data_IF_269649642663
#
_entry.id   IF_269649642663
#
_cell.length_a   1.000
_cell.length_b   1.000
_cell.length_c   1.000
_cell.angle_alpha   90.00
_cell.angle_beta   90.00
_cell.angle_gamma   90.00
#
_symmetry.space_group_name_H-M   'P 1'
#
loop_
_entity.id
_entity.type
_entity.pdbx_description
1 polymer ?
#
# COMPACT_ATOMS: atom_id res chain seq x y z
N UNK A 1 41.53 -61.69 -5.14
CA UNK A 1 41.55 -60.32 -4.08
C UNK A 1 41.22 -59.11 -4.38
N UNK A 2 39.61 -58.55 -4.82
CA UNK A 2 39.69 -56.87 -5.60
C UNK A 2 38.48 -56.81 -5.21
N UNK A 3 37.60 -56.47 -4.21
CA UNK A 3 36.39 -55.80 -3.96
C UNK A 3 37.06 -54.50 -4.43
N UNK A 4 36.46 -54.12 -5.43
CA UNK A 4 36.05 -52.33 -5.44
C UNK A 4 34.69 -52.13 -5.19
N UNK A 5 34.81 -51.59 -3.82
CA UNK A 5 33.75 -50.51 -3.62
C UNK A 5 32.84 -50.12 -4.59
N UNK A 6 31.83 -50.12 -4.85
CA UNK A 6 30.81 -49.45 -5.78
C UNK A 6 30.26 -48.40 -4.29
N UNK A 7 30.96 -47.26 -4.41
CA UNK A 7 30.42 -46.41 -3.74
C UNK A 7 29.24 -45.62 -4.33
N UNK A 8 28.35 -46.08 -3.89
CA UNK A 8 26.71 -45.45 -4.68
C UNK A 8 27.14 -43.98 -4.16
N UNK A 9 25.99 -43.38 -5.59
CA UNK A 9 26.19 -41.59 -5.57
C UNK A 9 25.28 -41.17 -4.61
N UNK A 10 25.29 -40.26 -3.38
CA UNK A 10 24.20 -40.11 -2.64
C UNK A 10 22.71 -38.89 -4.08
N UNK A 11 21.56 -39.76 -3.62
CA UNK A 11 20.54 -39.28 -4.15
C UNK A 11 20.80 -38.13 -3.74
N UNK A 12 19.90 -36.82 -4.57
CA UNK A 12 19.72 -35.41 -4.53
C UNK A 12 18.89 -35.64 -3.63
N UNK A 13 18.30 -34.54 -2.45
CA UNK A 13 17.71 -34.80 -1.33
C UNK A 13 16.13 -34.05 -2.44
N UNK A 14 15.45 -34.21 -2.11
CA UNK A 14 13.66 -34.02 -2.59
C UNK A 14 13.79 -32.53 -2.68
N UNK A 15 13.71 -31.54 -3.15
CA UNK A 15 13.11 -30.31 -3.02
C UNK A 15 11.11 -30.50 -2.58
N UNK A 16 11.43 -30.18 -1.46
CA UNK A 16 10.06 -30.34 -0.58
C UNK A 16 8.96 -29.03 -1.58
N UNK A 17 8.36 -29.04 -2.51
CA UNK A 17 7.79 -27.84 -3.14
C UNK A 17 6.74 -27.65 -1.94
N UNK A 18 6.34 -25.99 -1.30
CA UNK A 18 5.00 -26.16 -0.49
C UNK A 18 3.87 -26.48 -0.60
N UNK A 19 3.36 -27.50 0.55
CA UNK A 19 2.07 -27.93 0.39
C UNK A 19 0.92 -27.04 -0.65
N UNK A 20 0.20 -27.27 -1.17
CA UNK A 20 -1.15 -27.15 -1.70
C UNK A 20 -2.25 -26.26 -0.77
N UNK A 21 -2.25 -27.16 0.65
CA UNK A 21 -3.06 -26.39 1.74
C UNK A 21 -2.02 -25.15 2.12
N UNK A 22 -0.98 -24.99 2.40
CA UNK A 22 -0.21 -23.64 3.08
C UNK A 22 -0.45 -22.34 2.06
N UNK A 23 -0.29 -22.90 0.86
CA UNK A 23 -0.96 -21.15 -0.04
C UNK A 23 -2.44 -20.97 -0.23
N UNK A 24 -2.99 -21.82 0.49
CA UNK A 24 -4.64 -21.64 0.39
C UNK A 24 -4.71 -20.80 1.74
N UNK A 25 -4.26 -20.96 2.84
CA UNK A 25 -4.28 -20.29 4.19
C UNK A 25 -3.61 -18.95 3.84
N UNK A 26 -2.66 -18.68 3.24
CA UNK A 26 -2.11 -17.10 3.24
C UNK A 26 -2.64 -16.71 2.23
N UNK A 27 -3.88 -16.79 1.38
CA UNK A 27 -4.21 -16.37 0.64
C UNK A 27 -5.78 -15.97 1.02
N UNK A 28 -6.00 -16.95 1.70
CA UNK A 28 -7.72 -16.33 2.91
C UNK A 28 -7.04 -14.88 3.59
N UNK A 29 -6.01 -15.37 4.56
CA UNK A 29 -5.60 -14.09 5.41
C UNK A 29 -5.04 -12.95 4.65
N UNK A 30 -4.11 -13.18 3.40
CA UNK A 30 -4.32 -11.98 2.49
C UNK A 30 -5.61 -11.10 1.90
N UNK A 31 -6.56 -11.88 1.88
CA UNK A 31 -8.01 -11.28 1.23
C UNK A 31 -8.48 -10.60 2.74
N UNK A 32 -8.21 -11.25 3.87
CA UNK A 32 -8.92 -10.58 4.84
C UNK A 32 -8.40 -8.74 5.39
N UNK A 33 -7.18 -9.60 5.24
CA UNK A 33 -6.25 -8.08 5.21
C UNK A 33 -6.44 -7.14 4.63
N UNK A 34 -6.72 -7.54 3.20
CA UNK A 34 -6.92 -6.46 1.81
C UNK A 34 -7.93 -5.79 2.51
N UNK A 35 -9.46 -6.70 2.51
CA UNK A 35 -10.64 -6.00 3.33
C UNK A 35 -10.77 -5.17 4.58
N UNK A 36 -9.67 -5.49 5.45
CA UNK A 36 -9.35 -4.74 6.64
C UNK A 36 -8.71 -2.99 6.47
N UNK A 37 -7.49 -3.21 5.39
CA UNK A 37 -7.04 -2.18 5.13
C UNK A 37 -7.91 -1.03 4.55
N UNK A 38 -8.96 -1.64 3.40
CA UNK A 38 -9.49 -1.04 2.33
C UNK A 38 -10.79 -0.51 3.62
N UNK A 39 -11.24 -0.91 4.41
CA UNK A 39 -12.26 -0.74 5.63
C UNK A 39 -11.33 1.01 6.56
N UNK A 40 -10.09 0.39 6.90
CA UNK A 40 -9.43 1.78 8.02
C UNK A 40 -9.36 2.47 6.95
N UNK A 41 -9.10 2.78 5.56
CA UNK A 41 -8.83 3.64 4.47
C UNK A 41 -9.97 4.80 4.57
N UNK A 42 -11.27 4.11 4.77
CA UNK A 42 -12.74 4.87 4.98
C UNK A 42 -12.73 5.87 6.04
N UNK A 43 -11.91 5.48 7.26
CA UNK A 43 -11.78 6.54 8.23
C UNK A 43 -10.53 7.00 8.90
N UNK A 44 -9.40 6.40 8.13
CA UNK A 44 -8.12 7.03 8.43
C UNK A 44 -8.23 8.39 7.83
N UNK A 45 -7.49 9.56 8.17
CA UNK A 45 -7.79 11.13 7.89
C UNK A 45 -6.27 11.59 8.25
N UNK A 46 -5.27 12.00 6.69
CA UNK A 46 -4.56 13.37 7.37
C UNK A 46 -5.06 14.75 6.90
N UNK A 47 -4.70 15.47 7.41
CA UNK A 47 -4.51 16.97 7.68
C UNK A 47 -3.49 17.68 6.46
N UNK A 48 -4.08 18.43 5.27
CA UNK A 48 -2.81 18.63 4.44
C UNK A 48 -3.55 20.29 4.63
N UNK A 49 -2.15 20.67 4.59
CA UNK A 49 -2.11 22.31 4.09
C UNK A 49 -1.60 22.77 3.07
N UNK A 50 -2.37 24.42 2.62
CA UNK A 50 -1.91 25.12 1.44
C UNK A 50 -1.61 26.49 1.59
N UNK A 51 -1.40 27.04 0.85
CA UNK A 51 -1.37 28.45 1.18
C UNK A 51 -0.75 28.68 2.25
N UNK A 52 0.56 28.24 2.91
CA UNK A 52 1.32 29.07 3.91
C UNK A 52 0.84 28.33 5.30
N UNK A 53 -0.73 27.45 5.57
CA UNK A 53 -1.22 26.86 6.09
C UNK A 53 -2.57 27.72 6.46
N UNK A 54 -3.09 28.92 5.89
CA UNK A 54 -3.95 29.30 5.76
C UNK A 54 -5.54 28.61 5.27
N UNK A 55 -5.15 27.72 4.56
CA UNK A 55 -6.03 27.04 4.13
C UNK A 55 -5.73 25.58 4.47
N UNK A 56 -6.77 24.52 5.31
CA UNK A 56 -6.43 22.98 6.07
C UNK A 56 -7.45 22.41 5.42
N UNK A 57 -6.81 21.16 5.01
CA UNK A 57 -7.81 20.41 4.70
C UNK A 57 -8.03 18.77 5.11
N UNK A 58 -8.86 18.12 5.77
CA UNK A 58 -8.93 17.11 6.09
C UNK A 58 -9.91 16.10 4.82
N UNK A 59 -8.62 15.48 4.76
CA UNK A 59 -9.48 14.09 3.53
C UNK A 59 -8.67 12.42 4.25
N UNK A 60 -9.76 11.59 4.10
CA UNK A 60 -9.51 10.27 4.33
C UNK A 60 -8.49 9.32 3.17
N UNK A 61 -8.23 8.68 3.59
CA UNK A 61 -7.43 7.17 2.82
C UNK A 61 -8.28 7.00 1.94
N UNK A 62 -9.51 7.27 1.76
CA UNK A 62 -10.77 6.83 0.50
C UNK A 62 -10.88 7.93 -0.40
N UNK A 63 -10.09 8.86 -0.53
CA UNK A 63 -10.06 10.36 -1.04
C UNK A 63 -11.62 10.85 -0.44
N UNK A 64 -12.30 10.94 0.83
CA UNK A 64 -12.89 11.18 1.22
C UNK A 64 -12.73 12.95 1.69
N UNK A 65 -12.88 13.81 1.07
CA UNK A 65 -12.77 15.21 2.17
C UNK A 65 -13.49 15.55 3.28
N UNK A 66 -13.19 15.73 4.21
CA UNK A 66 -14.23 15.45 5.64
C UNK A 66 -14.40 17.28 6.06
N UNK A 67 -13.34 18.19 5.56
CA UNK A 67 -13.70 19.25 6.22
C UNK A 67 -12.72 20.15 5.46
N UNK A 68 -13.05 21.60 4.96
CA UNK A 68 -11.86 22.86 4.26
C UNK A 68 -12.04 23.89 6.09
N UNK A 69 -11.00 23.71 5.70
CA UNK A 69 -10.83 25.15 7.10
C UNK A 69 -10.19 26.36 6.09
N UNK A 70 -10.63 27.58 5.89
CA UNK A 70 -10.26 28.54 5.45
C UNK A 70 -10.20 29.74 6.57
N UNK A 71 -8.64 30.48 6.29
CA UNK A 71 -8.54 31.75 7.18
C UNK A 71 -9.12 32.61 7.22
N UNK A 72 -10.33 33.64 7.72
CA UNK A 72 -10.97 34.57 7.45
C UNK A 72 -10.45 36.09 6.67
N UNK A 73 -8.58 35.99 6.59
CA UNK A 73 -8.48 37.10 6.13
C UNK A 73 -8.29 36.53 4.56
N UNK A 74 -8.44 35.12 4.12
CA UNK A 74 -8.92 34.87 2.50
C UNK A 74 -10.04 35.21 2.44
N UNK A 75 -10.99 35.59 3.13
CA UNK A 75 -12.85 34.95 2.24
C UNK A 75 -12.47 37.09 2.21
N UNK A 76 -12.19 37.64 1.17
CA UNK A 76 -12.02 38.60 0.31
C UNK A 76 -12.80 38.74 -1.10
N UNK A 77 -14.48 39.18 -0.96
CA UNK A 77 -14.64 39.31 -2.19
C UNK A 77 -13.73 39.81 -3.67
N UNK A 78 -12.91 40.47 -3.46
CA UNK A 78 -12.00 41.09 -4.13
C UNK A 78 -11.10 40.54 -5.01
N UNK A 79 -10.25 39.27 -3.84
CA UNK A 79 -9.58 38.36 -4.25
C UNK A 79 -9.70 36.67 -4.47
N UNK A 80 -10.99 36.73 -4.58
CA UNK A 80 -11.98 35.86 -5.15
C UNK A 80 -11.33 34.82 -5.84
N UNK A 81 -10.23 34.79 -6.86
CA UNK A 81 -9.65 34.26 -8.05
C UNK A 81 -8.08 33.03 -7.11
N UNK A 82 -7.67 34.30 -6.35
CA UNK A 82 -6.76 33.47 -5.51
C UNK A 82 -6.92 32.61 -4.50
N UNK A 83 -8.15 32.95 -3.80
CA UNK A 83 -8.53 31.76 -2.67
C UNK A 83 -8.71 30.02 -3.27
N UNK A 84 -10.09 30.56 -4.58
CA UNK A 84 -9.86 29.22 -5.77
C UNK A 84 -8.86 28.57 -6.08
N UNK A 85 -7.95 29.49 -6.85
CA UNK A 85 -6.38 28.90 -7.20
C UNK A 85 -5.88 27.94 -6.20
N UNK A 86 -5.53 28.70 -5.06
CA UNK A 86 -5.50 28.09 -3.88
C UNK A 86 -6.08 26.91 -3.11
N UNK A 87 -7.33 26.97 -3.02
CA UNK A 87 -8.00 25.85 -2.89
C UNK A 87 -8.26 24.48 -4.02
N UNK A 88 -7.77 24.91 -5.19
CA UNK A 88 -7.86 23.94 -5.88
C UNK A 88 -6.25 23.18 -6.27
N UNK A 89 -5.22 23.74 -6.09
CA UNK A 89 -4.13 23.06 -5.48
C UNK A 89 -4.06 22.39 -4.25
N UNK A 90 -4.52 23.21 -2.99
CA UNK A 90 -4.95 22.68 -1.83
C UNK A 90 -5.60 21.09 -1.58
N UNK A 91 -6.94 20.80 -2.30
CA UNK A 91 -7.34 19.51 -2.73
C UNK A 91 -6.55 18.59 -3.79
N UNK A 92 -5.85 19.13 -4.30
CA UNK A 92 -5.17 18.39 -5.39
C UNK A 92 -4.10 17.22 -4.69
N UNK A 93 -3.50 18.11 -3.93
CA UNK A 93 -2.51 17.91 -2.76
C UNK A 93 -2.82 17.05 -1.74
N UNK A 94 -4.34 17.24 -1.35
CA UNK A 94 -4.58 16.28 -0.39
C UNK A 94 -4.90 15.10 -0.95
N UNK A 95 -5.24 14.89 -2.13
CA UNK A 95 -5.54 13.93 -3.10
C UNK A 95 -4.49 13.19 -3.33
N UNK A 96 -3.56 13.37 -3.40
CA UNK A 96 -2.08 13.04 -3.81
C UNK A 96 -1.88 12.28 -2.25
N UNK A 97 -1.68 12.93 -1.26
CA UNK A 97 -1.48 12.19 -0.34
C UNK A 97 -2.12 11.98 0.58
N UNK A 98 -3.53 11.57 0.34
CA UNK A 98 -4.57 10.25 0.69
C UNK A 98 -4.09 8.97 -0.09
N UNK A 99 -3.52 9.13 -1.35
CA UNK A 99 -3.34 8.03 -2.13
C UNK A 99 -2.35 7.63 -2.12
N UNK A 100 -1.13 8.21 -1.53
CA UNK A 100 0.33 7.98 -1.15
C UNK A 100 0.30 7.02 0.58
N UNK A 101 -0.68 7.57 0.98
CA UNK A 101 -1.44 6.97 2.55
C UNK A 101 -2.22 5.59 2.14
N UNK A 102 -2.93 5.59 1.12
CA UNK A 102 -3.24 4.25 0.39
C UNK A 102 -2.31 2.92 0.04
N UNK A 103 -1.76 3.46 -0.79
CA UNK A 103 -0.27 3.27 -1.41
C UNK A 103 0.68 2.38 -0.08
N UNK A 104 0.95 3.49 0.73
CA UNK A 104 1.92 2.76 1.73
C UNK A 104 1.21 1.88 2.89
N UNK A 105 -0.23 1.47 2.85
CA UNK A 105 -1.51 0.83 3.65
C UNK A 105 -1.10 -0.90 3.28
N UNK A 106 -1.32 -0.35 1.58
CA UNK A 106 -1.25 -1.69 0.49
C UNK A 106 0.02 -2.23 0.55
N UNK A 107 0.98 -1.37 1.00
CA UNK A 107 2.32 -2.17 0.58
C UNK A 107 3.07 -2.61 1.61
N UNK A 108 2.30 -2.68 3.05
CA UNK A 108 2.68 -3.47 4.50
C UNK A 108 1.72 -4.58 4.50
N UNK A 109 1.16 -4.75 3.61
CA UNK A 109 0.15 -6.13 3.47
C UNK A 109 1.01 -6.69 2.18
N UNK A 110 1.31 -6.21 1.44
CA UNK A 110 1.79 -6.97 0.09
C UNK A 110 3.37 -7.05 0.59
N UNK A 111 3.73 -6.22 0.90
CA UNK A 111 5.60 -6.37 1.53
C UNK A 111 5.56 -7.28 1.87
N UNK A 112 4.87 -7.51 3.01
CA UNK A 112 5.12 -8.59 4.04
C UNK A 112 4.76 -10.07 3.43
N UNK A 113 3.98 -10.07 2.28
CA UNK A 113 4.39 -11.61 0.87
C UNK A 113 4.48 -11.52 0.16
N UNK A 114 5.45 -10.17 -0.07
CA UNK A 114 5.98 -9.88 -1.57
C UNK A 114 7.71 -10.62 -1.33
N UNK A 115 8.12 -11.21 -0.58
CA UNK A 115 9.39 -11.67 0.11
C UNK A 115 9.09 -13.48 -0.50
N UNK A 116 7.34 -14.11 -0.51
CA UNK A 116 6.71 -15.15 -0.59
C UNK A 116 6.41 -15.64 -2.20
N UNK A 117 5.82 -14.56 -2.62
CA UNK A 117 5.59 -14.32 -4.28
C UNK A 117 7.08 -13.91 -5.08
N UNK A 118 7.74 -13.17 -4.85
CA UNK A 118 8.91 -13.10 -5.35
C UNK A 118 9.84 -14.08 -5.17
N UNK A 119 9.87 -15.29 -4.82
CA UNK A 119 10.34 -16.51 -4.84
C UNK A 119 9.93 -17.56 -5.26
N UNK A 120 8.26 -17.22 -5.31
CA UNK A 120 6.97 -18.04 -6.21
C UNK A 120 7.74 -17.70 -7.51
N UNK A 121 7.97 -16.70 -8.03
CA UNK A 121 7.63 -16.37 -8.73
C UNK A 121 9.24 -16.75 -9.58
N UNK A 122 10.25 -16.05 -9.10
CA UNK A 122 11.75 -16.49 -8.84
C UNK A 122 11.67 -17.78 -9.35
N UNK A 123 11.06 -18.61 -8.20
CA UNK A 123 11.20 -20.12 -8.15
C UNK A 123 10.47 -20.53 -9.61
N UNK A 124 9.78 -20.14 -10.39
CA UNK A 124 9.34 -20.41 -11.34
C UNK A 124 9.96 -20.65 -12.86
N UNK A 125 11.28 -19.82 -13.10
CA UNK A 125 11.89 -19.48 -14.09
C UNK A 125 11.19 -18.52 -15.14
N UNK A 126 9.94 -18.06 -14.93
CA UNK A 126 9.17 -17.09 -15.83
C UNK A 126 9.95 -15.76 -15.43
N UNK A 127 11.15 -15.34 -15.51
CA UNK A 127 11.95 -14.12 -15.59
C UNK A 127 12.60 -14.06 -16.85
#
# INVERSE_FOLDING_TARGET
MSKRSFRGRPKPAKNKMPSAGGLMNQMQQMQEQMANAQSALENETITVTAGGGAISIVITGHQRVQSITVDPDLLNPDDAEMLQDMLTAGVNSAIEQSQALAAQRMEGITGGLGGGLNDLLGGLGLG
#
